data_IF_328170513442
#
_entry.id   IF_328170513442
#
_cell.length_a   1.000
_cell.length_b   1.000
_cell.length_c   1.000
_cell.angle_alpha   90.00
_cell.angle_beta   90.00
_cell.angle_gamma   90.00
#
_symmetry.space_group_name_H-M   'P 1'
#
loop_
_entity.id
_entity.type
_entity.pdbx_description
1 polymer ?
#
# COMPACT_ATOMS: atom_id res chain seq x y z
N UNK A 1 -45.65 -10.37 -60.33
CA UNK A 1 -45.69 -10.60 -59.02
C UNK A 1 -45.22 -11.41 -58.15
N UNK A 2 -44.43 -11.07 -57.69
CA UNK A 2 -43.80 -12.55 -56.59
C UNK A 2 -44.26 -12.30 -55.26
N UNK A 3 -44.71 -13.49 -55.07
CA UNK A 3 -45.50 -13.94 -53.57
C UNK A 3 -43.93 -14.34 -52.71
N UNK A 4 -43.91 -13.60 -52.52
CA UNK A 4 -43.13 -13.84 -50.80
C UNK A 4 -42.87 -14.66 -50.10
N UNK A 5 -42.25 -15.88 -49.70
CA UNK A 5 -42.44 -16.68 -48.46
C UNK A 5 -43.32 -16.36 -47.49
N UNK A 6 -44.46 -15.98 -47.09
CA UNK A 6 -45.01 -15.83 -45.69
C UNK A 6 -43.62 -16.64 -44.50
N UNK A 7 -43.25 -15.68 -44.03
CA UNK A 7 -42.76 -16.24 -42.72
C UNK A 7 -43.19 -17.02 -41.87
N UNK A 8 -42.83 -18.50 -41.55
CA UNK A 8 -43.59 -18.68 -40.16
C UNK A 8 -44.24 -17.61 -39.07
N UNK A 9 -45.57 -17.93 -39.00
CA UNK A 9 -45.71 -16.84 -37.78
C UNK A 9 -45.33 -17.55 -36.50
N UNK A 10 -44.54 -16.63 -35.84
CA UNK A 10 -43.61 -16.93 -34.30
C UNK A 10 -45.18 -17.53 -34.07
N UNK A 11 -44.27 -18.58 -33.33
CA UNK A 11 -45.83 -19.49 -32.57
C UNK A 11 -45.91 -17.95 -31.57
N UNK A 12 -47.10 -18.10 -30.99
CA UNK A 12 -47.54 -17.23 -29.88
C UNK A 12 -47.18 -17.93 -28.31
N UNK A 13 -46.70 -16.71 -27.59
CA UNK A 13 -46.01 -17.61 -26.68
C UNK A 13 -46.68 -17.65 -25.68
N UNK A 14 -48.23 -17.66 -25.64
CA UNK A 14 -49.15 -18.38 -24.94
C UNK A 14 -49.37 -19.93 -24.98
N UNK A 15 -49.08 -20.44 -26.40
CA UNK A 15 -49.41 -21.98 -27.14
C UNK A 15 -48.41 -22.40 -26.60
N UNK A 16 -47.06 -22.01 -25.79
CA UNK A 16 -45.96 -23.52 -25.17
C UNK A 16 -47.06 -23.36 -24.17
N UNK A 17 -46.75 -24.81 -23.51
CA UNK A 17 -47.56 -25.40 -21.80
C UNK A 17 -47.14 -24.88 -20.75
N UNK A 18 -47.79 -24.06 -20.16
CA UNK A 18 -47.35 -23.38 -18.91
C UNK A 18 -47.30 -23.61 -17.63
N UNK A 19 -46.52 -23.91 -17.30
CA UNK A 19 -46.45 -25.00 -15.47
C UNK A 19 -46.73 -23.74 -14.93
N UNK A 20 -47.27 -23.80 -13.80
CA UNK A 20 -47.91 -23.04 -12.62
C UNK A 20 -46.56 -22.91 -12.13
N UNK A 21 -46.44 -21.60 -12.02
CA UNK A 21 -44.93 -21.30 -11.16
C UNK A 21 -45.42 -20.23 -10.01
N UNK A 22 -45.10 -20.71 -8.59
CA UNK A 22 -45.16 -19.97 -7.36
C UNK A 22 -43.89 -18.99 -7.35
N UNK A 23 -43.90 -17.80 -7.82
CA UNK A 23 -42.62 -17.12 -7.77
C UNK A 23 -42.42 -17.02 -6.36
N UNK A 24 -43.37 -16.75 -5.08
CA UNK A 24 -43.38 -17.00 -3.71
C UNK A 24 -42.62 -18.18 -3.53
N UNK A 25 -42.52 -19.20 -3.79
CA UNK A 25 -41.88 -20.67 -3.20
C UNK A 25 -40.45 -20.78 -3.79
N UNK A 26 -39.98 -20.52 -5.19
CA UNK A 26 -38.88 -20.42 -6.16
C UNK A 26 -38.16 -18.90 -5.27
N UNK A 27 -38.93 -17.97 -5.51
CA UNK A 27 -38.07 -17.04 -4.54
C UNK A 27 -37.46 -17.78 -3.00
N UNK A 28 -38.14 -17.67 -1.86
CA UNK A 28 -37.76 -18.32 -0.70
C UNK A 28 -36.70 -19.75 -1.00
N UNK A 29 -36.62 -20.34 -1.78
CA UNK A 29 -36.26 -21.38 -2.28
C UNK A 29 -34.78 -21.14 -2.51
N UNK A 30 -34.45 -20.29 -3.78
CA UNK A 30 -33.47 -19.36 -4.19
C UNK A 30 -32.91 -18.79 -3.19
N UNK A 31 -33.59 -17.54 -1.62
CA UNK A 31 -33.08 -16.99 -1.47
C UNK A 31 -32.36 -17.56 -0.27
N UNK A 32 -33.03 -19.01 0.33
CA UNK A 32 -32.13 -19.81 1.52
C UNK A 32 -31.29 -20.72 0.81
N UNK A 33 -31.70 -21.11 -0.75
CA UNK A 33 -29.92 -21.74 -1.16
C UNK A 33 -29.17 -20.87 -1.15
N UNK A 34 -28.97 -19.67 -2.10
CA UNK A 34 -27.93 -19.13 -2.03
C UNK A 34 -27.61 -18.29 -0.61
N UNK A 35 -28.63 -17.99 0.46
CA UNK A 35 -27.68 -17.29 1.82
C UNK A 35 -27.33 -18.74 2.30
N UNK A 36 -27.22 -20.05 2.55
CA UNK A 36 -26.76 -21.44 2.92
C UNK A 36 -25.85 -21.19 1.72
N UNK A 37 -25.11 -21.57 1.11
CA UNK A 37 -24.21 -21.10 0.05
C UNK A 37 -23.33 -20.18 0.63
N UNK A 38 -23.79 -18.98 0.51
CA UNK A 38 -23.35 -17.77 0.90
C UNK A 38 -22.31 -17.99 2.75
N UNK A 39 -23.06 -18.26 3.21
CA UNK A 39 -22.34 -18.87 4.21
C UNK A 39 -21.49 -19.96 4.61
N UNK A 40 -21.63 -20.72 3.77
CA UNK A 40 -20.88 -22.08 3.83
C UNK A 40 -19.60 -20.92 2.91
N UNK A 41 -19.30 -20.36 1.56
CA UNK A 41 -18.54 -20.14 1.05
C UNK A 41 -17.73 -19.34 1.84
N UNK A 42 -18.57 -18.10 2.76
CA UNK A 42 -17.94 -17.34 3.93
C UNK A 42 -17.30 -17.82 4.98
N UNK A 43 -17.76 -19.25 5.25
CA UNK A 43 -16.75 -19.95 6.21
C UNK A 43 -15.74 -20.55 5.41
N UNK A 44 -15.38 -21.09 4.31
CA UNK A 44 -14.76 -21.77 4.11
C UNK A 44 -13.36 -21.00 3.27
N UNK A 45 -13.58 -19.97 2.78
CA UNK A 45 -13.42 -18.57 2.37
C UNK A 45 -12.65 -17.11 3.06
N UNK A 46 -13.19 -17.78 4.39
CA UNK A 46 -12.95 -16.47 5.24
C UNK A 46 -12.04 -15.41 5.10
N UNK A 47 -11.55 -14.53 4.90
CA UNK A 47 -10.21 -13.64 5.24
C UNK A 47 -9.64 -13.93 6.33
N UNK A 48 -8.60 -14.20 6.83
CA UNK A 48 -8.14 -13.72 8.09
C UNK A 48 -8.16 -12.55 8.81
N UNK A 49 -8.47 -12.45 9.68
CA UNK A 49 -8.66 -11.05 10.74
C UNK A 49 -6.87 -10.97 11.72
N UNK A 50 -6.13 -10.41 10.48
CA UNK A 50 -4.72 -9.99 11.03
C UNK A 50 -4.86 -8.76 11.54
N UNK A 51 -4.19 -8.46 13.03
CA UNK A 51 -4.03 -7.54 13.74
C UNK A 51 -2.98 -6.43 12.75
N UNK A 52 -3.56 -5.18 13.10
CA UNK A 52 -3.09 -4.63 12.44
C UNK A 52 -1.30 -4.17 13.06
N UNK A 53 -0.50 -3.52 12.76
CA UNK A 53 0.66 -3.52 13.18
C UNK A 53 0.68 -2.02 13.41
N UNK A 54 2.13 -1.75 14.74
CA UNK A 54 1.59 -0.66 15.36
C UNK A 54 3.22 -0.42 16.19
N UNK A 55 3.23 0.90 16.05
CA UNK A 55 4.97 1.16 16.67
C UNK A 55 5.00 0.62 17.85
N UNK A 56 3.98 0.69 18.85
CA UNK A 56 3.96 -0.40 20.01
C UNK A 56 4.92 -1.87 19.59
N UNK A 57 3.90 -2.60 18.47
CA UNK A 57 4.00 -4.31 18.29
C UNK A 57 5.40 -4.15 18.36
N UNK A 58 5.89 -3.24 16.77
CA UNK A 58 7.15 -3.41 16.17
C UNK A 58 8.35 -2.75 17.58
N UNK A 59 8.25 -1.87 18.37
CA UNK A 59 9.37 -1.56 19.09
C UNK A 59 9.41 -2.87 20.36
N UNK A 60 8.55 -3.53 20.12
CA UNK A 60 8.50 -4.47 21.15
C UNK A 60 8.90 -5.59 20.85
N UNK A 61 8.78 -6.04 19.17
CA UNK A 61 9.81 -7.56 18.50
C UNK A 61 11.10 -7.19 18.59
N UNK A 62 11.24 -5.67 17.83
CA UNK A 62 12.65 -5.45 17.31
C UNK A 62 12.91 -3.84 18.05
N UNK A 63 13.52 -3.45 19.31
CA UNK A 63 13.37 -2.67 19.92
C UNK A 63 14.98 -1.76 19.34
N UNK A 64 15.60 -2.87 19.12
CA UNK A 64 17.09 -1.95 17.99
C UNK A 64 16.66 -1.72 16.77
N UNK A 65 15.57 -2.05 15.80
CA UNK A 65 15.65 -1.46 14.34
C UNK A 65 14.80 -0.43 14.86
N UNK A 66 13.81 0.15 15.58
CA UNK A 66 13.42 0.87 16.17
C UNK A 66 14.15 2.24 16.34
N UNK A 67 15.33 1.51 17.58
CA UNK A 67 16.07 2.89 17.96
C UNK A 67 16.91 3.38 16.65
N UNK A 68 17.45 2.62 15.81
CA UNK A 68 18.33 2.91 14.55
C UNK A 68 17.46 3.62 13.73
N UNK A 69 16.18 3.15 13.12
CA UNK A 69 15.66 4.02 12.50
C UNK A 69 14.54 5.20 12.75
N UNK A 70 14.70 5.52 14.56
CA UNK A 70 14.18 6.54 15.14
C UNK A 70 15.68 7.66 15.06
N UNK A 71 16.62 7.16 15.00
CA UNK A 71 18.07 8.05 15.27
C UNK A 71 17.96 8.01 13.47
N UNK A 72 17.91 7.50 12.29
CA UNK A 72 17.81 8.14 11.10
C UNK A 72 16.59 8.62 10.39
N UNK A 73 15.76 9.04 11.43
CA UNK A 73 14.76 9.97 11.46
C UNK A 73 15.32 11.17 12.23
N UNK A 74 16.20 10.96 12.87
CA UNK A 74 16.64 12.60 13.93
C UNK A 74 17.71 12.82 13.31
N UNK A 75 18.50 12.12 12.72
CA UNK A 75 19.94 12.61 11.89
C UNK A 75 19.15 13.14 9.99
N UNK A 76 18.22 12.44 9.73
CA UNK A 76 17.13 12.96 8.02
C UNK A 76 18.47 11.98 7.14
N UNK A 77 18.20 10.91 7.80
CA UNK A 77 18.90 9.34 7.13
C UNK A 77 17.85 8.56 6.44
N UNK A 78 16.90 8.49 6.55
CA UNK A 78 15.38 7.52 6.63
C UNK A 78 15.16 7.80 5.23
N UNK A 79 14.21 7.17 4.84
CA UNK A 79 13.63 6.78 3.53
C UNK A 79 12.79 7.84 2.91
N UNK A 80 12.19 8.49 4.37
CA UNK A 80 10.95 9.25 4.39
C UNK A 80 12.09 10.62 4.34
N UNK A 81 12.74 11.07 4.80
CA UNK A 81 13.54 11.96 5.11
C UNK A 81 14.32 12.35 4.04
N UNK A 82 14.99 11.35 3.15
CA UNK A 82 15.46 11.48 1.39
C UNK A 82 14.45 11.41 0.62
N UNK A 83 13.21 11.04 0.63
CA UNK A 83 12.17 10.84 -0.51
C UNK A 83 12.33 12.03 -1.28
N UNK A 84 11.96 13.61 -1.29
CA UNK A 84 11.27 14.59 -1.75
C UNK A 84 10.01 14.57 -1.71
N UNK A 85 9.62 15.18 -2.96
CA UNK A 85 8.00 15.84 -2.87
C UNK A 85 7.17 14.80 -3.14
N UNK A 86 6.12 14.56 -2.25
CA UNK A 86 5.68 15.95 -1.96
C UNK A 86 5.89 15.83 -0.17
N UNK A 87 6.60 15.38 -0.04
CA UNK A 87 7.15 15.60 1.41
C UNK A 87 8.35 16.48 2.05
N UNK A 88 9.36 16.80 1.04
CA UNK A 88 10.32 17.43 1.23
C UNK A 88 11.06 18.10 -0.33
N UNK A 89 12.31 18.35 0.22
CA UNK A 89 12.82 18.49 -1.04
C UNK A 89 14.69 18.25 -0.92
N UNK A 90 14.27 17.03 -0.32
CA UNK A 90 15.78 16.47 -0.20
C UNK A 90 16.35 15.46 -1.53
N UNK A 91 14.88 15.13 -2.26
CA UNK A 91 15.18 14.24 -4.14
C UNK A 91 14.24 15.09 -4.66
N UNK A 92 14.25 14.63 -5.89
CA UNK A 92 13.21 15.04 -7.14
C UNK A 92 11.87 14.19 -6.99
N UNK A 93 11.78 12.89 -6.23
CA UNK A 93 10.96 12.02 -5.86
C UNK A 93 10.66 11.35 -6.70
N UNK A 94 9.44 10.10 -6.73
CA UNK A 94 8.79 9.80 -8.43
C UNK A 94 8.78 10.15 -9.48
N UNK A 95 9.59 9.98 -10.57
CA UNK A 95 9.77 10.14 -12.20
C UNK A 95 9.18 8.76 -13.13
N UNK A 96 8.56 9.69 -14.24
CA UNK A 96 8.58 8.85 -15.30
C UNK A 96 9.06 9.11 -16.56
N UNK A 97 10.35 8.76 -16.51
CA UNK A 97 11.61 8.91 -18.04
C UNK A 97 11.84 10.03 -17.50
N UNK A 98 11.93 11.46 -18.10
CA UNK A 98 12.67 12.83 -18.48
C UNK A 98 11.78 13.74 -17.21
N UNK A 99 10.11 12.94 -17.49
CA UNK A 99 9.29 13.91 -16.31
C UNK A 99 9.28 13.72 -14.56
N UNK A 100 9.67 14.69 -13.99
CA UNK A 100 9.56 14.36 -12.75
C UNK A 100 8.33 15.26 -12.16
N UNK A 101 6.87 14.73 -12.23
CA UNK A 101 6.14 15.45 -12.57
C UNK A 101 5.78 15.72 -10.36
N UNK A 102 6.41 15.05 -9.47
CA UNK A 102 6.14 15.42 -7.67
C UNK A 102 6.89 16.77 -7.52
N UNK A 103 7.71 16.56 -8.14
CA UNK A 103 9.12 17.87 -8.82
C UNK A 103 8.15 19.15 -8.83
N UNK A 104 7.78 19.17 -9.97
CA UNK A 104 7.03 19.81 -10.96
C UNK A 104 5.73 20.47 -9.75
N UNK A 105 5.03 19.65 -8.89
CA UNK A 105 3.93 20.06 -8.19
C UNK A 105 4.86 20.71 -6.59
N UNK A 106 5.80 20.28 -6.50
CA UNK A 106 6.59 20.52 -5.37
C UNK A 106 6.28 20.11 -3.95
N UNK A 107 6.55 20.43 -2.75
CA UNK A 107 5.94 19.92 -1.34
C UNK A 107 4.76 20.49 -0.62
N UNK A 108 3.78 19.22 -0.60
CA UNK A 108 2.57 19.77 -0.65
C UNK A 108 2.03 18.88 1.16
N UNK A 109 2.70 18.58 1.28
CA UNK A 109 2.58 17.40 2.89
C UNK A 109 4.18 17.66 3.61
N UNK A 110 3.77 18.89 3.75
CA UNK A 110 5.89 18.93 4.66
C UNK A 110 5.53 17.94 5.83
N UNK A 111 7.28 16.82 5.40
CA UNK A 111 7.62 16.09 7.06
C UNK A 111 8.64 16.50 7.25
N UNK A 112 9.40 17.08 8.12
CA UNK A 112 10.00 17.03 9.02
C UNK A 112 10.08 15.53 9.79
N UNK A 113 11.41 15.06 9.43
CA UNK A 113 11.18 13.45 10.22
C UNK A 113 11.59 13.74 11.53
N UNK A 114 12.45 14.70 11.52
CA UNK A 114 13.28 14.54 12.96
C UNK A 114 11.86 15.29 13.73
N UNK A 115 11.70 16.23 13.87
CA UNK A 115 10.32 16.66 14.00
C UNK A 115 9.12 16.09 14.16
N UNK A 116 8.64 15.51 13.56
CA UNK A 116 7.30 14.64 13.58
C UNK A 116 7.64 13.26 14.31
N UNK A 117 8.89 12.78 13.91
CA UNK A 117 8.91 11.25 14.91
C UNK A 117 9.76 11.18 16.18
N UNK A 118 10.19 12.13 16.12
CA UNK A 118 11.20 12.39 17.72
C UNK A 118 11.07 13.39 18.20
N UNK A 119 11.21 14.91 17.53
CA UNK A 119 11.29 15.74 18.45
C UNK A 119 9.70 16.02 19.55
N UNK A 120 9.08 16.13 18.42
CA UNK A 120 7.36 17.01 18.86
C UNK A 120 7.09 15.60 19.69
N UNK A 121 6.96 14.22 19.45
CA UNK A 121 6.12 13.19 20.10
C UNK A 121 6.84 13.15 21.78
N UNK A 122 8.33 13.22 21.80
CA UNK A 122 8.98 13.89 23.39
C UNK A 122 8.65 15.17 23.92
N UNK A 123 8.25 16.19 23.12
CA UNK A 123 7.43 17.43 23.69
C UNK A 123 6.42 17.37 24.45
N UNK A 124 5.51 16.52 23.65
CA UNK A 124 4.23 16.56 23.71
C UNK A 124 3.87 15.61 25.19
N UNK A 125 4.40 14.85 25.34
CA UNK A 125 4.46 13.60 26.42
C UNK A 125 4.84 14.72 27.91
N UNK A 126 4.51 14.19 28.95
CA UNK A 126 5.01 14.39 30.27
C UNK A 126 6.50 13.67 30.52
N UNK A 127 7.70 14.32 30.78
CA UNK A 127 8.80 14.16 30.46
C UNK A 127 9.12 14.07 31.82
N UNK A 128 10.44 13.45 32.62
CA UNK A 128 11.24 13.66 33.95
C UNK A 128 12.21 14.73 33.49
N UNK A 129 12.79 15.28 34.43
CA UNK A 129 13.38 16.15 34.03
C UNK A 129 14.62 16.27 33.28
N UNK A 130 15.34 15.19 33.22
CA UNK A 130 16.79 14.72 32.72
C UNK A 130 16.18 14.65 31.26
N UNK A 131 15.40 14.08 30.35
CA UNK A 131 14.44 14.07 29.56
C UNK A 131 14.70 15.02 28.96
N UNK A 132 13.64 16.45 29.75
CA UNK A 132 13.34 17.47 29.20
C UNK A 132 14.43 18.57 29.04
N UNK A 133 16.01 17.92 29.79
CA UNK A 133 16.92 18.94 30.03
C UNK A 133 18.07 18.31 28.39
N UNK A 134 18.01 16.81 28.58
CA UNK A 134 18.17 16.43 27.04
C UNK A 134 17.60 17.05 25.56
N UNK A 135 16.43 17.09 25.79
CA UNK A 135 15.43 17.91 24.96
C UNK A 135 16.24 19.42 24.74
N UNK A 136 16.08 19.86 25.81
CA UNK A 136 16.36 21.44 25.72
C UNK A 136 17.97 21.41 25.13
N UNK A 137 19.17 20.86 25.98
CA UNK A 137 19.82 20.47 24.57
C UNK A 137 20.49 20.28 23.39
N UNK A 138 19.05 19.35 22.70
CA UNK A 138 19.73 18.79 21.80
C UNK A 138 18.88 20.22 20.98
N UNK A 139 17.63 20.72 21.04
CA UNK A 139 17.14 21.93 20.39
C UNK A 139 17.68 23.37 20.72
N UNK A 140 18.43 23.59 21.06
CA UNK A 140 19.61 24.48 21.56
C UNK A 140 21.12 24.39 20.88
N UNK A 141 21.50 23.48 20.48
CA UNK A 141 22.77 23.20 19.55
C UNK A 141 22.16 23.15 18.70
N UNK A 142 24.00 23.81 17.68
CA UNK A 142 23.45 24.00 16.48
C UNK A 142 23.45 22.57 15.06
N UNK A 143 23.19 22.59 13.95
CA UNK A 143 23.40 22.02 13.04
C UNK A 143 24.36 20.95 13.10
N UNK A 144 26.12 21.35 12.80
CA UNK A 144 26.71 20.57 13.06
C UNK A 144 26.98 20.02 14.37
N UNK A 145 26.40 20.28 15.30
CA UNK A 145 26.76 19.68 16.59
C UNK A 145 25.63 18.56 17.01
N UNK A 146 24.51 18.55 16.33
CA UNK A 146 23.46 17.67 16.19
C UNK A 146 24.05 16.38 15.68
N UNK A 147 23.95 16.78 14.00
CA UNK A 147 24.71 15.81 13.42
C UNK A 147 26.06 15.16 13.59
N UNK A 148 26.94 15.82 14.45
CA UNK A 148 28.55 15.12 15.37
C UNK A 148 27.99 14.08 16.34
N UNK A 149 26.31 14.30 17.30
CA UNK A 149 25.94 13.45 17.99
C UNK A 149 25.39 12.49 17.42
N UNK A 150 24.42 12.57 16.42
CA UNK A 150 24.06 11.81 15.46
C UNK A 150 24.78 10.34 14.53
N UNK A 151 25.99 10.87 13.76
CA UNK A 151 27.36 10.35 13.11
C UNK A 151 27.04 9.44 14.10
N UNK A 152 28.12 9.58 15.70
CA UNK A 152 28.95 9.30 16.43
C UNK A 152 28.11 8.43 17.32
N UNK A 153 26.53 8.44 17.48
CA UNK A 153 25.45 7.07 17.73
C UNK A 153 25.31 6.47 17.03
N UNK A 154 24.94 6.87 15.62
CA UNK A 154 24.56 5.35 14.53
C UNK A 154 25.97 4.72 14.04
N UNK A 155 27.20 5.50 14.41
CA UNK A 155 28.56 4.47 13.95
C UNK A 155 28.26 3.75 15.68
N UNK A 156 28.30 3.92 16.76
CA UNK A 156 28.28 3.23 17.58
C UNK A 156 27.24 2.10 17.66
N UNK A 157 25.81 2.79 17.23
CA UNK A 157 24.81 1.98 16.99
C UNK A 157 24.90 0.03 16.38
N UNK A 158 25.57 0.62 15.24
CA UNK A 158 26.17 -0.39 14.16
C UNK A 158 27.02 -1.12 14.31
N UNK A 159 27.96 -0.53 15.20
CA UNK A 159 29.32 -1.58 16.20
C UNK A 159 28.53 -2.32 17.44
N UNK A 160 27.55 -1.98 17.47
CA UNK A 160 26.80 -2.53 18.74
C UNK A 160 25.53 -3.44 17.68
N UNK A 161 25.62 -4.03 17.04
CA UNK A 161 24.84 -4.95 16.27
C UNK A 161 23.07 -4.13 16.28
N UNK A 162 22.97 -2.94 16.55
CA UNK A 162 21.72 -2.36 16.62
C UNK A 162 21.22 -2.44 17.76
N UNK A 163 21.71 -2.62 18.93
CA UNK A 163 21.28 -2.81 20.09
C UNK A 163 21.51 -1.66 21.08
N UNK A 164 20.93 -0.84 21.31
CA UNK A 164 21.35 0.71 22.52
C UNK A 164 21.69 -0.11 23.71
N UNK A 165 21.37 -1.17 24.25
CA UNK A 165 21.85 -1.08 25.18
C UNK A 165 23.67 -2.26 25.07
N UNK A 166 23.98 -2.17 24.19
CA UNK A 166 25.04 -2.51 24.06
C UNK A 166 26.21 -1.54 23.69
N UNK A 167 25.38 -0.59 23.25
CA UNK A 167 26.32 1.12 22.88
C UNK A 167 27.31 1.05 23.93
N UNK A 168 28.59 1.29 23.80
CA UNK A 168 29.62 1.78 24.62
C UNK A 168 29.50 3.12 24.78
N UNK A 169 29.55 3.52 26.28
CA UNK A 169 29.73 5.06 26.23
C UNK A 169 30.94 5.69 25.79
N UNK A 170 30.11 7.37 24.86
CA UNK A 170 30.58 7.73 24.32
C UNK A 170 29.89 9.52 24.75
N UNK A 171 30.74 10.29 23.20
CA UNK A 171 30.24 11.69 22.93
C UNK A 171 28.89 11.84 22.13
N UNK A 172 28.02 11.27 22.74
CA UNK A 172 26.88 11.10 21.93
C UNK A 172 25.44 12.34 22.16
N UNK A 173 26.24 13.27 23.09
CA UNK A 173 25.13 14.54 23.48
C UNK A 173 23.81 13.91 24.07
N UNK A 174 22.78 14.59 24.11
CA UNK A 174 21.37 13.64 24.85
C UNK A 174 20.43 12.88 23.66
N UNK A 175 21.40 12.53 22.41
CA UNK A 175 20.71 11.42 21.85
C UNK A 175 20.35 10.17 22.03
N UNK A 176 21.24 9.60 23.15
CA UNK A 176 20.63 8.41 23.67
C UNK A 176 19.91 8.34 24.87
N UNK A 177 20.05 9.43 24.83
CA UNK A 177 18.48 10.05 26.56
C UNK A 177 17.08 9.72 25.69
N UNK A 178 17.21 10.81 24.29
CA UNK A 178 16.02 10.95 23.52
C UNK A 178 15.39 9.67 23.10
N UNK A 179 16.19 9.23 22.43
CA UNK A 179 15.59 7.75 21.98
C UNK A 179 15.75 6.66 22.58
N UNK A 180 15.97 6.52 24.01
CA UNK A 180 15.75 5.66 24.84
C UNK A 180 14.48 5.72 25.83
N UNK A 181 13.82 7.37 25.62
CA UNK A 181 12.86 7.51 25.84
C UNK A 181 11.84 7.26 24.95
N UNK A 182 11.99 8.42 23.86
CA UNK A 182 10.88 7.53 22.40
C UNK A 182 10.70 6.21 22.50
N UNK A 183 11.88 5.08 22.73
CA UNK A 183 11.78 3.66 22.62
C UNK A 183 10.66 3.24 23.92
N UNK A 184 10.68 3.71 25.14
CA UNK A 184 9.85 3.70 26.09
C UNK A 184 8.23 3.83 26.13
N UNK A 185 8.26 5.24 25.49
CA UNK A 185 6.92 5.72 24.88
C UNK A 185 6.11 4.58 23.13
N UNK A 186 6.91 4.17 22.51
CA UNK A 186 6.56 3.38 21.60
C UNK A 186 6.44 1.81 22.50
N UNK A 187 7.28 1.53 22.91
CA UNK A 187 6.82 0.20 23.94
C UNK A 187 5.60 0.06 24.78
N UNK A 188 5.29 1.16 25.37
CA UNK A 188 4.23 1.64 26.08
C UNK A 188 2.40 1.72 25.51
N UNK A 189 2.60 2.23 23.78
CA UNK A 189 1.51 2.42 22.46
C UNK A 189 1.45 4.03 23.00
N UNK A 190 1.75 5.10 24.19
CA UNK A 190 1.65 6.27 23.89
C UNK A 190 2.10 6.79 22.74
N UNK A 191 3.56 6.57 21.87
CA UNK A 191 3.58 7.05 20.13
C UNK A 191 2.82 7.10 19.11
N UNK A 192 2.24 5.90 19.32
CA UNK A 192 1.00 5.24 18.34
C UNK A 192 -0.09 6.64 18.83
N UNK A 193 -0.45 7.13 19.91
CA UNK A 193 -1.21 7.64 20.06
C UNK A 193 -1.00 9.43 19.59
N UNK A 194 0.34 9.65 20.06
CA UNK A 194 0.95 11.06 19.86
C UNK A 194 0.94 11.42 17.99
N UNK A 195 1.32 10.08 17.07
CA UNK A 195 1.39 10.00 15.93
C UNK A 195 0.00 10.25 15.27
N UNK A 196 -0.96 9.66 15.65
CA UNK A 196 -2.02 9.72 15.17
C UNK A 196 -3.14 10.56 15.73
N UNK A 197 -2.55 11.40 16.75
CA UNK A 197 -3.44 12.57 17.50
C UNK A 197 -3.53 14.07 16.70
N UNK A 198 -2.34 14.03 15.77
CA UNK A 198 -2.38 15.13 14.99
C UNK A 198 -3.55 16.10 13.98
N UNK A 199 -4.15 14.65 13.85
CA UNK A 199 -5.27 14.47 13.29
C UNK A 199 -7.15 14.59 13.58
N UNK A 200 -6.84 14.63 15.08
CA UNK A 200 -8.05 14.43 15.65
C UNK A 200 -8.82 12.87 16.28
N UNK A 201 -9.84 13.35 16.95
CA UNK A 201 -10.43 11.74 17.47
C UNK A 201 -11.28 11.07 16.22
N UNK A 202 -12.04 11.46 14.87
CA UNK A 202 -11.93 10.90 14.08
C UNK A 202 -11.34 11.01 12.76
N UNK A 203 -10.10 10.15 12.76
CA UNK A 203 -9.77 10.58 11.17
C UNK A 203 -8.93 9.33 10.69
N UNK A 204 -9.11 9.33 9.46
CA UNK A 204 -8.40 8.36 8.50
C UNK A 204 -6.77 8.56 8.41
N UNK A 205 -6.37 9.53 8.67
CA UNK A 205 -4.89 10.52 7.81
C UNK A 205 -3.97 9.38 9.22
N UNK A 206 -3.41 8.23 8.38
CA UNK A 206 -2.66 7.36 8.93
C UNK A 206 -0.88 7.92 8.53
N UNK A 207 -0.81 8.80 7.94
CA UNK A 207 0.31 9.35 7.03
C UNK A 207 1.49 9.07 7.83
N UNK A 208 1.75 9.48 9.14
CA UNK A 208 3.14 9.71 9.76
C UNK A 208 3.47 7.97 10.49
N UNK A 209 2.16 7.63 10.89
CA UNK A 209 2.18 6.25 11.50
C UNK A 209 2.59 5.53 10.56
N UNK A 210 2.28 5.56 8.98
CA UNK A 210 2.84 4.34 8.19
C UNK A 210 3.37 4.63 7.79
N UNK A 211 4.29 5.38 7.60
CA UNK A 211 5.43 6.24 6.56
C UNK A 211 6.55 5.88 8.39
N UNK A 212 6.40 5.85 9.38
CA UNK A 212 7.13 5.59 10.33
C UNK A 212 7.60 4.13 10.39
N UNK A 213 6.48 3.62 10.20
CA UNK A 213 6.33 2.12 10.29
C UNK A 213 7.25 1.25 9.19
N UNK A 214 7.11 2.79 7.76
CA UNK A 214 7.75 1.78 6.30
C UNK A 214 9.16 2.45 6.08
N UNK A 215 9.58 3.01 7.13
CA UNK A 215 11.08 3.42 7.69
C UNK A 215 11.74 2.45 8.31
N UNK A 216 11.21 1.15 9.09
CA UNK A 216 11.95 0.60 9.68
C UNK A 216 11.90 -0.90 8.75
N UNK A 217 12.22 -2.02 8.88
CA UNK A 217 12.49 -3.04 9.16
C UNK A 217 11.37 -4.22 9.19
N UNK A 218 10.82 -3.84 10.24
CA UNK A 218 9.24 -4.72 10.54
C UNK A 218 8.42 -5.26 9.86
N UNK A 219 8.22 -3.62 9.15
CA UNK A 219 6.59 -4.09 8.01
C UNK A 219 7.09 -4.63 6.82
N UNK A 220 8.41 -4.37 6.58
CA UNK A 220 8.66 -5.35 5.12
C UNK A 220 9.12 -6.53 5.33
N UNK A 221 9.80 -7.11 6.32
CA UNK A 221 9.90 -8.25 6.91
C UNK A 221 8.79 -8.91 7.18
N UNK A 222 7.23 -8.42 7.96
CA UNK A 222 6.12 -9.19 7.45
C UNK A 222 5.72 -9.60 6.55
N UNK A 223 5.73 -7.97 5.25
CA UNK A 223 5.39 -8.26 3.59
C UNK A 223 5.77 -9.57 3.60
N UNK A 224 7.06 -9.82 3.42
CA UNK A 224 8.07 -10.91 2.98
C UNK A 224 7.55 -11.98 3.28
N UNK A 225 7.55 -12.23 5.14
CA UNK A 225 6.36 -13.53 5.32
C UNK A 225 5.46 -14.07 4.87
N UNK A 226 4.41 -13.04 4.60
CA UNK A 226 3.32 -12.77 3.90
C UNK A 226 3.09 -12.91 2.80
N UNK A 227 4.37 -13.22 1.84
CA UNK A 227 4.85 -13.01 0.18
C UNK A 227 3.62 -12.23 -0.61
N UNK A 228 3.87 -10.58 0.42
CA UNK A 228 2.99 -9.54 -0.01
C UNK A 228 4.55 -8.88 -1.13
N UNK A 229 5.57 -9.27 -1.19
CA UNK A 229 6.55 -8.58 -1.83
C UNK A 229 6.34 -8.36 -3.29
N UNK A 230 6.88 -7.34 -4.62
CA UNK A 230 6.41 -6.93 -5.47
C UNK A 230 6.63 -7.95 -6.09
N UNK A 231 8.14 -8.72 -6.51
CA UNK A 231 8.32 -9.82 -6.70
C UNK A 231 7.73 -11.06 -5.79
N UNK A 232 7.32 -10.94 -5.23
CA UNK A 232 6.51 -12.81 -4.69
C UNK A 232 4.67 -12.26 -5.34
N UNK A 233 4.53 -11.50 -6.68
CA UNK A 233 3.21 -11.13 -6.70
C UNK A 233 2.19 -10.57 -5.81
N UNK A 234 2.62 -9.82 -4.94
CA UNK A 234 2.11 -9.60 -3.78
C UNK A 234 0.99 -8.47 -3.79
N UNK A 235 0.40 -7.90 -4.75
CA UNK A 235 -0.37 -7.52 -4.91
C UNK A 235 -1.36 -8.00 -5.59
N UNK A 236 -1.67 -8.88 -5.91
CA UNK A 236 -1.89 -10.44 -6.30
C UNK A 236 -2.50 -11.25 -5.23
N UNK A 237 -1.67 -11.67 -4.28
CA UNK A 237 -1.79 -11.93 -3.15
C UNK A 237 -2.43 -11.42 -1.73
N UNK A 238 -3.08 -12.29 -1.11
CA UNK A 238 -3.50 -12.08 0.36
C UNK A 238 -2.69 -12.34 1.33
N UNK A 239 -3.21 -12.49 2.57
CA UNK A 239 -2.50 -13.15 3.66
C UNK A 239 -2.96 -14.75 3.64
N UNK A 240 -2.29 -15.27 4.09
CA UNK A 240 -2.82 -17.10 4.27
C UNK A 240 -3.63 -17.91 2.65
N UNK A 241 -4.34 -18.20 2.98
CA UNK A 241 -5.04 -19.15 1.76
C UNK A 241 -6.92 -18.50 1.17
N UNK A 242 -6.09 -17.40 1.02
CA UNK A 242 -7.59 -16.13 0.38
C UNK A 242 -7.11 -15.77 -0.92
N UNK A 243 -7.90 -16.24 -1.68
CA UNK A 243 -8.14 -15.74 -3.05
C UNK A 243 -7.69 -14.21 -3.15
N UNK A 244 -6.55 -13.25 -3.69
CA UNK A 244 -6.56 -12.25 -3.56
C UNK A 244 -6.93 -12.01 -4.72
N UNK A 245 -6.06 -10.47 -4.82
CA UNK A 245 -6.78 -9.12 -5.78
C UNK A 245 -6.38 -9.75 -7.44
N UNK A 246 -6.51 -10.76 -7.92
CA UNK A 246 -6.46 -11.42 -9.28
C UNK A 246 -7.11 -10.77 -10.41
N UNK A 247 -7.62 -9.73 -10.21
CA UNK A 247 -7.64 -8.62 -11.14
C UNK A 247 -6.49 -7.33 -11.41
N UNK A 248 -5.67 -7.34 -10.57
CA UNK A 248 -4.14 -6.73 -9.85
C UNK A 248 -3.29 -7.37 -10.96
N UNK A 249 -3.40 -8.35 -11.92
CA UNK A 249 -2.60 -9.16 -12.41
C UNK A 249 -1.70 -8.81 -13.32
N UNK A 250 -2.34 -7.97 -14.18
CA UNK A 250 -1.93 -7.15 -15.04
C UNK A 250 -0.89 -5.77 -14.54
N UNK A 251 -1.10 -5.82 -13.64
CA UNK A 251 -0.28 -4.21 -12.94
C UNK A 251 0.99 -5.03 -12.13
N UNK A 252 0.64 -6.31 -11.48
CA UNK A 252 1.84 -7.11 -10.71
C UNK A 252 2.86 -7.82 -11.92
N UNK A 253 1.81 -8.02 -13.07
CA UNK A 253 2.89 -9.08 -14.01
C UNK A 253 4.15 -7.75 -14.20
N UNK A 254 4.04 -6.50 -14.44
CA UNK A 254 4.95 -5.72 -14.74
C UNK A 254 6.20 -5.64 -13.53
N UNK A 255 6.17 -5.88 -12.21
CA UNK A 255 7.10 -6.29 -11.86
C UNK A 255 7.93 -7.62 -11.69
N UNK A 256 7.58 -8.55 -13.12
CA UNK A 256 8.58 -9.31 -12.80
C UNK A 256 9.28 -9.27 -14.38
N UNK A 257 9.05 -8.18 -14.55
CA UNK A 257 9.74 -8.02 -16.16
C UNK A 257 10.62 -6.66 -15.97
N UNK A 258 12.58 -6.93 -16.35
CA UNK A 258 13.28 -5.79 -16.58
C UNK A 258 12.25 -4.66 -17.57
N UNK A 259 12.34 -3.42 -17.24
CA UNK A 259 13.01 -2.82 -16.22
C UNK A 259 12.13 -2.67 -14.54
N UNK A 260 11.46 -2.76 -14.89
CA UNK A 260 10.65 -2.29 -13.64
C UNK A 260 10.87 -2.89 -12.24
N UNK A 261 11.52 -3.87 -12.44
CA UNK A 261 11.64 -5.44 -11.41
C UNK A 261 12.90 -4.62 -10.64
N UNK A 262 13.93 -3.58 -11.25
CA UNK A 262 15.17 -3.25 -10.44
C UNK A 262 14.59 -1.32 -10.42
N UNK A 263 14.27 -1.01 -10.72
CA UNK A 263 13.53 0.47 -10.73
C UNK A 263 12.94 1.15 -9.83
N UNK A 264 14.04 1.68 -9.10
CA UNK A 264 13.53 2.44 -7.67
C UNK A 264 11.95 3.54 -8.03
N UNK A 265 11.69 3.66 -9.57
CA UNK A 265 10.19 4.04 -9.92
C UNK A 265 9.55 3.21 -10.43
N UNK A 266 9.72 2.05 -9.77
CA UNK A 266 8.80 0.36 -10.28
C UNK A 266 7.16 1.11 -10.67
N UNK A 267 6.68 1.65 -9.47
CA UNK A 267 5.43 1.73 -9.10
C UNK A 267 5.07 2.86 -10.43
N UNK A 268 5.63 4.27 -10.60
CA UNK A 268 5.17 5.25 -11.05
C UNK A 268 5.40 5.20 -12.82
N UNK A 269 6.37 3.41 -13.18
CA UNK A 269 6.37 3.28 -14.37
C UNK A 269 5.79 2.28 -14.94
N UNK A 270 5.13 1.46 -14.11
CA UNK A 270 4.07 0.52 -13.72
C UNK A 270 2.49 1.18 -14.52
N UNK A 271 2.41 2.46 -13.62
CA UNK A 271 1.42 3.55 -13.75
C UNK A 271 1.17 3.74 -14.88
N UNK A 272 2.50 4.64 -15.26
CA UNK A 272 2.68 5.16 -16.84
C UNK A 272 2.10 3.55 -17.86
N UNK A 273 2.74 2.92 -18.03
CA UNK A 273 2.43 1.43 -18.83
C UNK A 273 1.14 1.58 -18.70
N UNK A 274 0.02 1.16 -17.89
CA UNK A 274 -1.35 0.78 -17.59
C UNK A 274 -1.94 1.93 -18.09
N UNK A 275 -1.97 3.18 -17.85
CA UNK A 275 -2.46 4.71 -18.29
C UNK A 275 -2.34 4.47 -19.62
N UNK A 276 -0.84 4.11 -19.99
CA UNK A 276 -1.09 3.90 -21.89
C UNK A 276 -1.61 2.92 -22.38
N UNK A 277 -2.38 1.64 -22.02
CA UNK A 277 -2.82 0.34 -22.20
C UNK A 277 -4.33 0.64 -22.43
N UNK A 278 -4.64 1.50 -21.54
CA UNK A 278 -5.60 1.81 -20.73
C UNK A 278 -6.38 2.76 -21.71
N UNK A 279 -5.84 3.81 -22.00
CA UNK A 279 -5.85 5.06 -22.86
C UNK A 279 -6.09 4.34 -24.42
N UNK A 280 -4.98 2.93 -25.24
CA UNK A 280 -5.06 2.06 -26.01
C UNK A 280 -6.59 1.85 -26.04
N UNK A 281 -6.79 1.01 -25.06
CA UNK A 281 -7.83 -0.09 -25.44
C UNK A 281 -9.43 0.85 -25.18
N UNK A 282 -9.19 2.51 -24.79
CA UNK A 282 -10.40 3.12 -24.94
C UNK A 282 -10.53 3.56 -26.38
N UNK A 283 -9.74 3.83 -27.03
CA UNK A 283 -9.41 4.49 -28.20
C UNK A 283 -9.49 3.36 -29.52
N UNK A 284 -9.88 1.77 -29.22
CA UNK A 284 -9.31 0.62 -30.10
C UNK A 284 -10.69 0.85 -31.06
N UNK A 285 -11.69 1.72 -30.79
CA UNK A 285 -12.80 2.21 -31.77
C UNK A 285 -12.19 2.91 -32.81
N UNK A 286 -11.11 3.71 -32.84
CA UNK A 286 -10.87 4.77 -33.61
C UNK A 286 -9.44 4.30 -34.29
N UNK A 287 -8.79 3.48 -33.88
CA UNK A 287 -7.60 3.07 -34.29
C UNK A 287 -7.71 2.05 -35.68
N UNK A 288 -7.00 2.18 -36.84
CA UNK A 288 -7.27 1.28 -38.10
C UNK A 288 -6.30 0.36 -37.68
N UNK A 289 -6.64 -1.01 -38.16
CA UNK A 289 -6.33 -2.43 -37.82
C UNK A 289 -7.31 -2.61 -36.78
N UNK A 290 -6.81 -2.50 -35.30
CA UNK A 290 -7.30 -3.04 -34.07
C UNK A 290 -8.94 -3.26 -34.30
N UNK A 291 -9.55 -1.72 -34.72
CA UNK A 291 -10.97 -2.02 -34.78
C UNK A 291 -11.37 -3.40 -35.84
N UNK A 292 -10.58 -4.24 -36.33
CA UNK A 292 -10.84 -5.20 -37.46
C UNK A 292 -10.72 -6.42 -36.42
N UNK A 293 -9.97 -6.51 -35.46
CA UNK A 293 -9.60 -8.00 -35.29
C UNK A 293 -10.78 -8.45 -34.74
N UNK A 294 -11.89 -8.31 -34.29
CA UNK A 294 -13.07 -8.76 -33.80
C UNK A 294 -13.49 -9.20 -35.29
N UNK A 295 -13.55 -8.96 -36.40
CA UNK A 295 -13.78 -9.40 -37.48
C UNK A 295 -13.12 -10.29 -38.08
N UNK A 296 -11.87 -10.53 -37.72
CA UNK A 296 -10.65 -11.13 -38.37
C UNK A 296 -10.83 -12.76 -37.38
N UNK A 297 -10.91 -12.57 -36.08
CA UNK A 297 -11.29 -13.40 -35.38
C UNK A 297 -12.14 -13.79 -34.87
N UNK A 298 -13.22 -14.27 -35.55
CA UNK A 298 -14.56 -14.59 -35.17
C UNK A 298 -14.91 -15.42 -33.90
N UNK A 299 -14.58 -15.16 -32.71
CA UNK A 299 -14.87 -15.39 -31.82
C UNK A 299 -16.21 -15.10 -31.83
N UNK A 300 -16.91 -14.30 -32.08
CA UNK A 300 -18.47 -14.14 -32.21
C UNK A 300 -19.41 -14.87 -32.84
N UNK A 301 -18.40 -15.39 -34.04
CA UNK A 301 -19.12 -17.19 -34.28
C UNK A 301 -19.41 -18.46 -33.85
N UNK A 302 -18.49 -18.44 -32.42
CA UNK A 302 -18.59 -19.61 -31.94
C UNK A 302 -19.73 -18.76 -30.29
N UNK A 303 -19.79 -17.93 -30.38
CA UNK A 303 -20.81 -17.26 -29.18
C UNK A 303 -21.94 -17.04 -29.59
N UNK A 304 -22.19 -16.76 -30.83
CA UNK A 304 -23.33 -16.80 -31.08
C UNK A 304 -23.84 -18.00 -32.84
N UNK A 305 -23.10 -19.09 -32.74
CA UNK A 305 -22.62 -20.41 -33.37
C UNK A 305 -24.69 -20.70 -33.66
N UNK A 306 -25.51 -20.23 -33.18
CA UNK A 306 -27.20 -20.80 -33.64
C UNK A 306 -27.28 -19.58 -34.79
N UNK A 307 -27.33 -18.46 -34.37
CA UNK A 307 -27.59 -17.43 -34.67
C UNK A 307 -27.04 -17.83 -36.86
N UNK A 308 -25.60 -17.32 -36.60
CA UNK A 308 -25.33 -18.02 -37.68
C UNK A 308 -25.12 -18.95 -38.41
N UNK A 309 -25.85 -20.38 -37.92
CA UNK A 309 -26.06 -21.49 -38.63
C UNK A 309 -27.54 -21.40 -38.90
N UNK A 310 -28.42 -20.43 -38.50
CA UNK A 310 -29.55 -20.23 -39.01
C UNK A 310 -29.97 -18.74 -40.16
N UNK A 311 -28.82 -17.78 -39.73
CA UNK A 311 -29.06 -16.72 -40.85
C UNK A 311 -27.44 -16.61 -41.33
N UNK A 312 -27.42 -17.51 -42.59
CA UNK A 312 -25.88 -17.68 -43.27
C UNK A 312 -25.45 -15.99 -43.96
#
# INVERSE_FOLDING_TARGET
>A
MSRWPREAAEPDPSSFGSRPYDLVKEFVVALVGVTVLTLLLAAVFSSPDEKSMSVASWAKADPGDFTATALAELDGSSDTAGYGPPYNTAADGQKIGPFALAKTVGVTHAIDTAQAFVLTPLEQATQSPDVRAALGTYMSASDDQRGAWTDAYSTALDKAGDDPAKVTPGGYGPVPVLLSQLLAQAKSGSLDATLSAESGFYHSDYTLPLMFLADGSDLAAAGEQQHLAGDQWGMTNEVDNYPGQVWLIPDSFFYQVSPFDHSPNGDALVWAVMAVLTAVFLLVPFIPGLRRIPRLIPVYRLVWREHYKTHP
#
